data_IF_147876100006
#
_entry.id   IF_147876100006
#
_cell.length_a   1.000
_cell.length_b   1.000
_cell.length_c   1.000
_cell.angle_alpha   90.00
_cell.angle_beta   90.00
_cell.angle_gamma   90.00
#
_symmetry.space_group_name_H-M   'P 1'
#
loop_
_entity.id
_entity.type
_entity.pdbx_description
1 polymer ?
#
# COMPACT_ATOMS: atom_id res chain seq x y z
N UNK A 1 -4.53 21.00 18.76
CA UNK A 1 -5.15 19.86 19.89
C UNK A 1 -4.31 20.02 21.30
N UNK A 2 -3.34 20.42 21.32
CA UNK A 2 -2.65 20.98 22.35
C UNK A 2 -3.02 22.07 22.89
N UNK A 3 -3.77 23.27 22.30
CA UNK A 3 -4.64 24.74 22.75
C UNK A 3 -5.89 24.29 23.56
N UNK A 4 -6.39 22.90 22.70
CA UNK A 4 -7.61 22.52 23.52
C UNK A 4 -7.61 21.58 24.73
N UNK A 5 -6.26 21.02 25.24
CA UNK A 5 -5.79 20.46 26.41
C UNK A 5 -5.82 21.32 27.32
N UNK A 6 -4.96 22.54 26.79
CA UNK A 6 -4.96 23.80 27.83
C UNK A 6 -6.26 24.29 28.29
N UNK A 7 -7.55 24.31 27.22
CA UNK A 7 -8.62 25.06 27.73
C UNK A 7 -9.47 24.22 28.56
N UNK A 8 -9.38 22.95 28.10
CA UNK A 8 -10.09 21.53 29.10
C UNK A 8 -9.29 22.00 30.72
N UNK A 9 -7.98 22.63 30.91
CA UNK A 9 -7.50 22.50 32.11
C UNK A 9 -8.03 24.11 32.57
N UNK A 10 -8.05 25.27 31.85
CA UNK A 10 -8.57 26.39 32.65
C UNK A 10 -10.23 26.33 32.65
N UNK A 11 -10.78 25.53 32.09
CA UNK A 11 -12.62 25.84 31.96
C UNK A 11 -12.91 24.54 32.66
N UNK A 12 -12.40 23.72 33.27
CA UNK A 12 -13.15 22.55 34.17
C UNK A 12 -12.04 21.79 34.41
N UNK A 13 -10.50 22.18 35.03
CA UNK A 13 -9.76 21.50 35.68
C UNK A 13 -9.41 19.85 34.89
N UNK A 14 -9.71 19.70 34.00
CA UNK A 14 -9.38 18.47 33.50
C UNK A 14 -8.23 18.49 32.90
N UNK A 15 -6.91 17.45 33.60
CA UNK A 15 -5.91 17.57 33.02
C UNK A 15 -5.72 15.88 32.33
N UNK A 16 -5.69 15.98 30.95
CA UNK A 16 -5.71 14.77 30.07
C UNK A 16 -4.08 13.97 30.46
N UNK A 17 -4.40 12.60 30.70
CA UNK A 17 -3.23 11.86 30.75
C UNK A 17 -2.57 11.41 29.58
N UNK A 18 -3.11 11.66 28.51
CA UNK A 18 -3.23 10.98 26.92
C UNK A 18 -3.59 12.27 25.96
N UNK A 19 -2.58 11.91 24.86
CA UNK A 19 -2.79 12.61 24.01
C UNK A 19 -2.97 11.62 22.87
N UNK A 20 -3.71 11.07 21.75
CA UNK A 20 -3.60 10.77 20.87
C UNK A 20 -3.74 11.47 19.51
N UNK A 21 -2.57 11.06 18.63
CA UNK A 21 -2.40 12.02 17.60
C UNK A 21 -2.41 11.07 15.84
N UNK A 22 -3.07 10.32 16.19
CA UNK A 22 -3.53 8.94 15.38
C UNK A 22 -2.54 8.70 14.21
N UNK A 23 -2.70 8.06 13.08
CA UNK A 23 -1.94 7.64 12.00
C UNK A 23 -1.26 8.29 11.32
N UNK A 24 -1.09 7.74 9.87
CA UNK A 24 -0.94 8.69 8.97
C UNK A 24 0.58 9.02 8.75
N UNK A 25 1.66 8.58 8.93
CA UNK A 25 2.71 8.57 8.62
C UNK A 25 3.26 8.23 7.14
N UNK A 26 3.86 9.19 6.75
CA UNK A 26 3.86 8.50 5.04
C UNK A 26 5.04 7.11 4.73
N UNK A 27 4.54 6.66 3.35
CA UNK A 27 5.60 5.76 2.96
C UNK A 27 5.87 5.71 1.32
N UNK A 28 7.16 5.15 1.22
CA UNK A 28 7.75 5.58 -0.15
C UNK A 28 6.85 4.52 -0.93
N UNK A 29 5.85 5.44 -2.38
CA UNK A 29 5.43 3.87 -3.16
C UNK A 29 6.53 4.03 -4.28
N UNK A 30 7.06 5.48 -4.91
CA UNK A 30 7.27 5.95 -5.63
C UNK A 30 8.89 6.27 -5.51
N UNK A 31 9.70 6.26 -6.65
CA UNK A 31 11.07 7.17 -6.40
C UNK A 31 10.80 8.75 -6.36
N UNK A 32 9.70 8.99 -6.98
CA UNK A 32 9.16 10.75 -6.11
C UNK A 32 8.64 11.05 -5.47
N UNK A 33 8.03 9.67 -4.38
CA UNK A 33 7.82 10.32 -2.76
C UNK A 33 9.26 10.56 -2.12
N UNK A 34 9.30 11.03 -1.19
CA UNK A 34 10.16 11.70 -0.52
C UNK A 34 10.68 10.39 0.55
N UNK A 35 12.08 10.44 0.81
CA UNK A 35 12.47 9.33 1.97
C UNK A 35 12.34 9.75 3.04
N UNK A 36 11.82 9.25 4.19
CA UNK A 36 11.10 8.88 5.34
C UNK A 36 12.11 8.63 6.18
N UNK A 37 12.75 9.58 7.25
CA UNK A 37 13.36 9.44 8.63
C UNK A 37 12.12 9.40 9.35
N UNK A 38 11.80 8.39 9.84
CA UNK A 38 10.40 8.11 10.84
C UNK A 38 11.53 8.81 12.35
N UNK A 39 12.26 8.54 12.53
CA UNK A 39 13.28 8.53 13.65
C UNK A 39 13.20 9.85 14.23
N UNK A 40 14.36 10.98 13.30
CA UNK A 40 13.87 12.07 12.69
C UNK A 40 12.88 12.90 13.08
N UNK A 41 11.78 12.37 12.25
CA UNK A 41 10.52 13.19 12.10
C UNK A 41 9.99 12.88 13.56
N UNK A 42 9.91 11.41 13.98
CA UNK A 42 9.23 11.42 15.42
C UNK A 42 10.01 13.01 16.87
N UNK A 43 10.93 12.77 16.49
CA UNK A 43 12.09 13.81 17.71
C UNK A 43 11.73 15.06 17.60
N UNK A 44 11.59 15.87 16.12
CA UNK A 44 11.15 17.01 15.69
C UNK A 44 9.62 17.24 16.09
N UNK A 45 8.84 16.42 16.09
CA UNK A 45 7.70 16.48 16.30
C UNK A 45 7.20 16.42 18.25
N UNK A 46 8.23 15.33 18.54
CA UNK A 46 8.06 15.49 20.44
C UNK A 46 8.58 16.91 20.81
N UNK A 47 9.42 17.30 20.10
CA UNK A 47 10.18 18.19 20.13
C UNK A 47 9.03 19.69 20.55
N UNK A 48 8.39 19.91 19.09
CA UNK A 48 7.00 20.88 19.15
C UNK A 48 6.14 20.42 20.10
N UNK A 49 5.90 19.64 20.47
CA UNK A 49 5.18 18.99 21.77
C UNK A 49 5.22 19.46 22.79
N UNK A 50 6.85 19.52 23.18
CA UNK A 50 7.54 19.10 24.49
C UNK A 50 7.43 21.32 24.55
N UNK A 51 7.75 22.30 23.77
CA UNK A 51 7.63 23.08 23.55
C UNK A 51 6.43 23.97 23.91
N UNK A 52 5.31 23.55 23.17
CA UNK A 52 3.95 24.16 23.46
C UNK A 52 3.22 23.12 24.77
N UNK A 53 3.54 22.42 24.95
CA UNK A 53 3.34 21.84 26.83
C UNK A 53 3.54 22.87 27.68
N UNK A 54 4.79 23.36 27.52
CA UNK A 54 5.84 24.29 28.41
C UNK A 54 4.96 25.75 28.12
N UNK A 55 4.83 26.24 27.06
CA UNK A 55 4.07 27.29 26.23
C UNK A 55 2.54 27.79 27.45
N UNK A 56 1.99 26.42 27.35
CA UNK A 56 0.53 26.51 27.44
C UNK A 56 0.53 26.51 29.12
N UNK A 57 1.74 26.06 29.64
CA UNK A 57 1.59 25.41 31.48
C UNK A 57 0.77 24.22 31.70
N UNK A 58 0.57 23.32 30.58
CA UNK A 58 -0.38 21.90 30.74
C UNK A 58 0.88 21.05 31.21
N UNK A 59 0.29 19.75 31.78
CA UNK A 59 1.42 18.74 32.36
C UNK A 59 1.35 17.77 30.88
N UNK A 60 2.73 17.51 30.71
CA UNK A 60 3.12 16.82 29.06
C UNK A 60 2.07 15.69 29.32
N UNK A 61 1.25 15.42 28.61
CA UNK A 61 -0.08 14.07 27.96
C UNK A 61 1.40 12.91 27.71
N UNK A 62 0.87 11.50 27.69
CA UNK A 62 1.54 10.67 27.46
C UNK A 62 0.75 10.56 25.88
N UNK A 63 1.92 10.71 24.91
CA UNK A 63 1.56 11.09 23.12
C UNK A 63 1.60 9.46 23.09
N UNK A 64 0.58 9.04 21.96
CA UNK A 64 0.11 7.69 21.21
C UNK A 64 0.16 8.53 20.18
N UNK A 65 0.27 7.00 18.73
CA UNK A 65 0.54 7.36 17.79
C UNK A 65 -0.20 5.74 17.13
N UNK A 66 -0.78 5.87 15.95
CA UNK A 66 -1.36 5.10 15.38
C UNK A 66 -1.09 3.88 13.99
N UNK A 67 0.34 4.02 13.54
CA UNK A 67 0.99 4.27 12.59
C UNK A 67 0.15 2.50 11.82
N UNK A 68 -0.10 2.64 11.09
CA UNK A 68 -0.35 1.53 10.20
C UNK A 68 0.35 1.55 8.74
N UNK A 69 0.43 1.93 8.38
CA UNK A 69 0.62 2.02 6.56
C UNK A 69 2.19 1.90 6.93
N UNK A 70 2.82 2.99 7.63
CA UNK A 70 4.35 3.30 7.15
C UNK A 70 4.84 1.98 8.04
N UNK A 71 4.10 1.03 8.98
CA UNK A 71 4.78 -0.38 9.17
C UNK A 71 4.32 -1.35 8.28
N UNK A 72 3.71 -1.76 7.57
CA UNK A 72 3.44 -2.70 6.67
C UNK A 72 3.46 -2.54 5.32
N UNK A 73 3.42 -1.50 4.86
CA UNK A 73 3.01 -1.42 3.35
C UNK A 73 4.66 -1.42 3.01
N UNK A 74 5.91 -1.40 3.34
CA UNK A 74 6.47 -1.45 2.62
C UNK A 74 7.69 -3.04 2.81
N UNK A 75 7.29 -4.09 3.63
CA UNK A 75 7.47 -4.72 4.09
C UNK A 75 6.33 -5.82 3.29
N UNK A 76 5.21 -5.53 2.39
CA UNK A 76 4.92 -6.33 1.05
C UNK A 76 5.50 -6.42 -0.31
N UNK A 77 5.39 -6.60 -1.13
CA UNK A 77 5.04 -6.54 -2.43
C UNK A 77 3.94 -7.39 -2.86
N UNK A 78 3.47 -6.96 -4.11
CA UNK A 78 2.41 -8.29 -5.11
C UNK A 78 2.83 -8.85 -6.42
N UNK A 79 3.38 -9.81 -6.50
CA UNK A 79 3.46 -10.52 -7.69
C UNK A 79 2.67 -11.15 -8.57
N UNK A 80 2.97 -10.99 -9.80
CA UNK A 80 1.79 -11.29 -10.77
C UNK A 80 2.20 -12.09 -11.95
N UNK A 81 1.55 -12.76 -12.18
CA UNK A 81 2.10 -13.72 -14.02
C UNK A 81 1.52 -12.37 -14.68
N UNK A 82 2.08 -12.10 -16.05
CA UNK A 82 1.70 -11.16 -16.64
C UNK A 82 1.13 -12.54 -17.68
N UNK A 83 -0.04 -11.76 -18.49
CA UNK A 83 -0.78 -12.69 -19.03
C UNK A 83 -0.57 -12.06 -20.98
N UNK A 84 -1.75 -11.38 -21.58
CA UNK A 84 -1.78 -10.99 -22.53
C UNK A 84 -0.81 -9.73 -22.58
N UNK A 85 -0.02 -9.42 -23.87
CA UNK A 85 0.82 -8.41 -24.10
C UNK A 85 0.55 -7.60 -25.43
N UNK A 86 -0.46 -6.68 -25.27
CA UNK A 86 -1.35 -6.19 -26.46
C UNK A 86 -0.33 -4.67 -26.63
N UNK A 87 0.59 -5.06 -27.62
CA UNK A 87 0.90 -3.99 -28.44
C UNK A 87 0.06 -3.13 -29.60
N UNK A 88 -0.20 -1.46 -29.54
CA UNK A 88 -1.09 -0.90 -30.63
C UNK A 88 -0.36 0.37 -31.05
N UNK A 89 -0.15 0.58 -32.23
CA UNK A 89 0.75 1.26 -33.13
C UNK A 89 -0.53 2.66 -32.84
N UNK A 90 0.03 4.24 -32.69
CA UNK A 90 -0.35 5.27 -32.59
C UNK A 90 -1.75 5.30 -31.14
N UNK A 91 -1.21 4.15 -30.28
CA UNK A 91 -1.91 4.34 -29.08
C UNK A 91 -0.95 4.10 -28.13
N UNK A 92 -1.36 3.63 -26.38
CA UNK A 92 -0.57 2.68 -25.67
C UNK A 92 -0.78 1.19 -25.78
N UNK A 93 0.16 0.37 -25.50
CA UNK A 93 0.53 -0.99 -24.96
C UNK A 93 0.34 -1.07 -23.05
N UNK A 94 0.05 -2.68 -23.61
CA UNK A 94 -1.13 -2.65 -21.94
C UNK A 94 -0.48 -4.37 -21.72
N UNK A 95 -0.19 -4.48 -20.41
CA UNK A 95 0.45 -5.58 -20.22
C UNK A 95 -0.45 -6.27 -19.10
N UNK A 96 -1.70 -7.21 -19.37
CA UNK A 96 -2.40 -7.69 -18.62
C UNK A 96 -2.00 -8.51 -17.49
N UNK A 97 -2.13 -8.58 -16.22
CA UNK A 97 -2.01 -9.33 -15.06
C UNK A 97 -2.87 -10.49 -14.62
N UNK A 98 -2.81 -11.47 -13.64
CA UNK A 98 -3.25 -12.67 -13.16
C UNK A 98 -4.11 -12.41 -11.87
N UNK A 99 -4.25 -10.75 -11.14
CA UNK A 99 -4.85 -10.24 -10.53
C UNK A 99 -5.52 -8.60 -10.82
N UNK A 100 -5.85 -8.06 -10.36
CA UNK A 100 -5.57 -7.24 -10.22
C UNK A 100 -6.72 -5.91 -9.56
N UNK A 101 -7.78 -5.20 -9.55
CA UNK A 101 -8.80 -4.09 -8.47
C UNK A 101 -9.35 -5.38 -7.28
N UNK A 102 -9.34 -6.50 -7.57
CA UNK A 102 -9.52 -7.17 -6.66
C UNK A 102 -9.01 -7.88 -5.44
N UNK A 103 -7.63 -7.33 -5.98
CA UNK A 103 -6.34 -7.62 -4.88
C UNK A 103 -5.43 -6.69 -4.30
N UNK A 104 -5.38 -5.37 -5.65
CA UNK A 104 -5.13 -4.07 -5.18
C UNK A 104 -6.06 -2.93 -5.81
N UNK A 105 -6.91 -2.69 -5.24
CA UNK A 105 -7.97 -1.84 -4.95
C UNK A 105 -7.84 -0.27 -5.46
N UNK A 106 -6.61 -0.19 -4.88
CA UNK A 106 -5.81 1.44 -4.39
C UNK A 106 -5.99 2.35 -5.91
N UNK A 107 -5.80 1.99 -7.11
CA UNK A 107 -5.39 2.37 -7.77
C UNK A 107 -6.94 3.18 -8.41
N UNK A 108 -7.68 2.07 -8.55
CA UNK A 108 -9.21 2.28 -9.18
C UNK A 108 -10.13 3.21 -7.70
N UNK A 109 -9.28 3.10 -6.42
CA UNK A 109 -10.12 3.92 -5.47
C UNK A 109 -9.67 5.29 -5.09
N UNK A 110 -8.30 5.04 -5.39
CA UNK A 110 -7.31 6.40 -4.96
C UNK A 110 -6.37 7.18 -5.71
N UNK A 111 -6.31 6.56 -6.92
CA UNK A 111 -5.28 6.78 -7.98
C UNK A 111 -3.64 6.60 -7.72
N UNK A 112 -3.98 5.61 -6.55
CA UNK A 112 -2.52 5.13 -5.91
C UNK A 112 -1.49 4.89 -6.73
N UNK A 113 -0.39 5.31 -6.88
CA UNK A 113 0.62 5.25 -7.67
C UNK A 113 1.82 4.18 -7.03
N UNK A 114 2.25 3.27 -7.73
CA UNK A 114 3.19 2.06 -7.15
C UNK A 114 4.48 2.42 -8.21
N UNK A 115 5.55 1.67 -7.88
CA UNK A 115 6.91 1.18 -8.32
C UNK A 115 5.97 -0.66 -9.00
N UNK A 116 6.77 -0.66 -9.98
CA UNK A 116 6.77 -1.80 -10.74
C UNK A 116 7.88 -2.35 -11.67
N UNK A 117 7.80 -3.88 -11.46
CA UNK A 117 9.28 -4.27 -11.77
C UNK A 117 9.33 -5.46 -12.85
N UNK A 118 9.64 -6.20 -13.89
CA UNK A 118 9.20 -7.20 -14.27
C UNK A 118 10.70 -7.74 -13.22
N UNK A 119 9.92 -8.85 -12.70
CA UNK A 119 11.19 -9.32 -11.62
C UNK A 119 12.17 -10.47 -12.05
N UNK A 120 12.07 -11.08 -13.10
CA UNK A 120 13.08 -11.54 -13.70
C UNK A 120 13.74 -10.76 -15.14
N UNK A 121 13.58 -10.04 -15.12
CA UNK A 121 14.68 -8.99 -15.75
C UNK A 121 14.90 -7.65 -15.74
N UNK A 122 15.20 -7.16 -14.61
CA UNK A 122 15.25 -6.32 -13.66
C UNK A 122 16.70 -5.04 -14.28
N UNK A 123 17.28 -5.98 -14.83
CA UNK A 123 18.29 -5.37 -15.30
C UNK A 123 18.50 -5.66 -16.84
N UNK A 124 16.96 -5.54 -17.65
CA UNK A 124 17.42 -5.40 -18.98
C UNK A 124 16.98 -3.78 -19.33
N UNK A 125 17.18 -3.55 -20.21
CA UNK A 125 16.69 -2.19 -20.77
C UNK A 125 15.32 -1.93 -20.90
N UNK A 126 14.79 -1.05 -20.27
CA UNK A 126 13.25 -0.57 -20.65
C UNK A 126 12.91 -0.36 -22.21
N UNK A 127 11.99 -0.75 -22.58
CA UNK A 127 11.41 -0.90 -23.94
C UNK A 127 10.58 -0.91 -24.28
N UNK A 128 9.39 -1.34 -23.21
CA UNK A 128 7.79 -1.11 -23.37
C UNK A 128 7.25 -0.36 -22.17
N UNK A 129 6.67 1.35 -23.24
CA UNK A 129 5.53 1.57 -21.79
C UNK A 129 4.35 0.95 -22.04
N UNK A 130 3.85 0.59 -21.19
CA UNK A 130 2.52 0.04 -20.98
C UNK A 130 1.42 0.49 -19.43
N UNK A 131 0.51 0.34 -19.93
CA UNK A 131 -0.62 0.51 -18.67
C UNK A 131 -0.68 -1.40 -17.92
N UNK A 132 -0.33 -1.24 -16.84
CA UNK A 132 -0.12 -2.52 -16.20
C UNK A 132 -1.92 -2.55 -15.63
N UNK A 133 -2.82 -3.81 -16.22
CA UNK A 133 -4.35 -4.06 -16.28
C UNK A 133 -4.19 -5.36 -15.33
N UNK A 134 -5.47 -5.56 -14.83
CA UNK A 134 -6.17 -6.92 -14.00
C UNK A 134 -6.92 -7.68 -15.17
N UNK A 135 -7.23 -8.68 -14.85
CA UNK A 135 -7.91 -9.45 -15.71
C UNK A 135 -9.44 -9.33 -15.45
N UNK A 136 -10.16 -8.52 -14.73
CA UNK A 136 -11.45 -8.49 -14.46
C UNK A 136 -12.41 -7.55 -15.71
N UNK A 137 -13.47 -7.78 -15.88
CA UNK A 137 -14.18 -7.26 -17.00
C UNK A 137 -14.79 -5.56 -16.67
N UNK A 138 -14.04 -4.99 -16.14
CA UNK A 138 -13.95 -3.35 -15.98
C UNK A 138 -12.64 -2.59 -16.11
N UNK A 139 -13.16 -1.49 -17.20
CA UNK A 139 -11.87 -0.43 -17.90
C UNK A 139 -11.21 0.14 -16.77
N UNK A 140 -11.52 0.19 -15.66
CA UNK A 140 -10.69 0.80 -14.38
C UNK A 140 -10.13 -0.52 -13.49
N UNK A 141 -9.92 -1.29 -14.37
CA UNK A 141 -9.03 -2.14 -13.68
C UNK A 141 -7.76 -2.25 -14.13
N UNK A 142 -7.38 -1.52 -13.51
CA UNK A 142 -6.00 -0.75 -13.77
C UNK A 142 -5.11 -0.59 -12.37
N UNK A 143 -3.50 -1.21 -12.62
CA UNK A 143 -2.54 -1.54 -11.52
C UNK A 143 -2.07 -0.10 -11.57
N UNK A 144 -1.36 0.60 -12.73
CA UNK A 144 -0.08 1.64 -12.79
C UNK A 144 -0.67 1.81 -14.45
N UNK A 145 -0.65 3.00 -14.89
CA UNK A 145 -0.58 3.83 -16.26
C UNK A 145 1.10 4.45 -16.39
N UNK A 146 1.71 3.97 -17.46
CA UNK A 146 2.37 4.48 -18.40
C UNK A 146 3.77 3.58 -17.21
N UNK A 147 3.80 2.37 -17.29
CA UNK A 147 5.21 1.87 -16.43
C UNK A 147 6.29 1.37 -17.30
N UNK A 148 7.32 1.87 -17.26
CA UNK A 148 9.14 1.65 -17.93
C UNK A 148 8.87 -0.12 -17.54
N UNK A 149 8.74 -1.03 -18.80
CA UNK A 149 8.83 -2.14 -19.27
C UNK A 149 9.81 -2.98 -19.85
N UNK A 150 11.02 -3.78 -19.56
CA UNK A 150 11.58 -4.66 -20.51
C UNK A 150 11.03 -5.02 -20.98
N UNK A 151 11.22 -5.83 -22.52
CA UNK A 151 10.61 -6.90 -23.11
C UNK A 151 9.96 -7.95 -22.61
N UNK A 152 8.75 -7.44 -22.16
CA UNK A 152 7.78 -8.52 -21.00
C UNK A 152 7.01 -9.01 -21.93
N UNK A 153 6.78 -10.61 -21.56
CA UNK A 153 5.89 -11.50 -22.75
C UNK A 153 5.42 -12.06 -21.80
N UNK A 154 4.24 -13.01 -22.05
CA UNK A 154 3.74 -13.91 -21.67
C UNK A 154 3.97 -14.87 -20.39
N UNK A 155 3.68 -14.87 -19.84
CA UNK A 155 4.55 -15.99 -18.38
C UNK A 155 5.57 -15.06 -17.59
N UNK A 156 6.26 -13.74 -17.59
CA UNK A 156 6.79 -13.19 -17.12
C UNK A 156 6.42 -12.50 -15.79
N UNK A 157 7.44 -12.74 -14.91
CA UNK A 157 6.86 -12.26 -13.00
C UNK A 157 6.80 -10.38 -12.83
N UNK A 158 5.26 -9.92 -12.82
CA UNK A 158 5.81 -9.01 -12.52
C UNK A 158 5.52 -8.58 -11.41
N UNK A 159 6.21 -7.65 -10.40
CA UNK A 159 6.50 -7.41 -8.77
C UNK A 159 6.11 -5.43 -9.08
N UNK A 160 4.83 -5.50 -8.02
CA UNK A 160 4.12 -4.85 -7.37
C UNK A 160 4.32 -3.99 -6.02
N UNK A 161 5.56 -3.36 -5.88
CA UNK A 161 6.04 -3.08 -4.68
C UNK A 161 5.06 -1.94 -3.82
N UNK A 162 5.60 -2.29 -2.42
CA UNK A 162 4.78 -1.54 -1.41
C UNK A 162 3.15 -1.48 -1.06
N UNK A 163 3.02 -3.30 -1.35
CA UNK A 163 1.64 -3.77 -0.98
C UNK A 163 1.11 -4.35 -0.10
N UNK A 164 2.25 -4.15 0.91
CA UNK A 164 1.84 -4.38 2.47
C UNK A 164 0.46 -3.75 3.06
N UNK A 165 0.13 -2.16 3.03
CA UNK A 165 -0.98 -1.89 3.47
C UNK A 165 -2.00 -1.99 2.77
N UNK A 166 -3.39 -2.05 3.02
CA UNK A 166 -4.73 -2.28 2.42
C UNK A 166 -5.24 -2.55 1.42
N UNK A 167 -4.11 -3.33 0.60
CA UNK A 167 -4.40 -3.55 -0.31
C UNK A 167 -5.00 -5.13 0.03
N UNK A 168 -4.33 -6.14 0.53
CA UNK A 168 -5.00 -7.48 0.94
C UNK A 168 -6.38 -7.12 1.78
N UNK A 169 -6.56 -5.85 2.17
CA UNK A 169 -7.34 -6.03 3.53
C UNK A 169 -8.42 -5.78 2.53
N UNK A 170 -8.44 -4.84 1.61
CA UNK A 170 -9.57 -4.18 0.77
C UNK A 170 -9.63 -5.60 -0.51
N UNK A 171 -9.46 -6.46 -0.01
CA UNK A 171 -9.21 -7.52 -0.89
C UNK A 171 -11.08 -7.97 -1.68
N UNK A 172 -11.48 -8.55 -2.56
CA UNK A 172 -12.84 -8.63 -2.89
C UNK A 172 -12.56 -9.67 -4.06
N UNK A 173 -13.90 -10.87 -3.88
CA UNK A 173 -14.13 -11.31 -4.94
C UNK A 173 -15.18 -11.23 -6.32
N UNK A 174 -14.64 -10.16 -6.85
CA UNK A 174 -15.11 -9.13 -8.17
C UNK A 174 -14.65 -10.28 -9.35
N UNK A 175 -15.79 -10.93 -9.69
CA UNK A 175 -15.98 -11.68 -10.54
C UNK A 175 -15.48 -13.24 -10.27
N UNK A 176 -15.88 -13.31 -9.03
CA UNK A 176 -15.36 -14.91 -8.47
C UNK A 176 -13.98 -14.62 -8.74
N UNK A 177 -13.18 -13.99 -8.57
CA UNK A 177 -11.61 -13.89 -8.41
C UNK A 177 -11.45 -14.04 -7.15
N UNK A 178 -10.86 -15.24 -6.29
CA UNK A 178 -10.32 -15.74 -5.22
C UNK A 178 -9.05 -14.45 -4.91
N UNK A 179 -8.86 -14.51 -3.04
CA UNK A 179 -8.25 -13.57 -2.59
C UNK A 179 -6.75 -14.21 -2.49
N UNK A 180 -6.10 -14.04 -3.17
CA UNK A 180 -4.30 -14.30 -3.37
C UNK A 180 -3.89 -15.11 -2.11
N UNK A 181 -3.19 -16.11 -1.95
CA UNK A 181 -2.42 -16.37 -0.75
C UNK A 181 -1.10 -15.23 -0.57
N UNK A 182 -1.23 -15.09 1.12
CA UNK A 182 -0.01 -14.19 1.71
C UNK A 182 1.22 -15.01 2.32
N UNK A 183 2.26 -14.88 1.47
CA UNK A 183 3.61 -15.83 1.35
C UNK A 183 4.47 -14.39 3.10
N UNK A 184 4.59 -15.09 4.37
CA UNK A 184 5.92 -14.62 4.90
C UNK A 184 7.24 -15.30 4.48
N UNK A 185 8.33 -14.22 4.29
CA UNK A 185 9.83 -14.29 4.05
C UNK A 185 10.48 -14.12 5.37
N UNK A 186 11.24 -14.97 5.86
CA UNK A 186 12.21 -15.03 6.47
C UNK A 186 13.73 -16.12 6.97
N UNK A 187 14.46 -15.51 6.92
CA UNK A 187 15.67 -15.98 6.89
C UNK A 187 15.91 -17.11 6.21
N UNK A 188 15.72 -16.40 4.68
CA UNK A 188 15.69 -17.38 3.87
C UNK A 188 15.11 -18.77 3.67
N UNK A 189 13.15 -18.29 4.37
CA UNK A 189 12.43 -19.52 4.90
C UNK A 189 11.37 -19.05 4.03
N UNK A 190 10.33 -20.01 3.44
CA UNK A 190 9.02 -19.13 3.57
C UNK A 190 8.06 -19.78 3.93
N UNK A 191 6.93 -19.53 4.28
CA UNK A 191 5.76 -19.81 5.27
C UNK A 191 4.30 -19.12 4.50
N UNK A 192 3.48 -19.95 3.50
CA UNK A 192 2.26 -19.56 3.96
C UNK A 192 1.22 -18.94 4.88
N UNK A 193 0.84 -18.07 4.83
CA UNK A 193 0.06 -17.02 6.35
C UNK A 193 -1.57 -17.23 6.07
N UNK A 194 -1.45 -16.98 4.66
CA UNK A 194 -3.30 -17.07 4.72
C UNK A 194 -3.20 -17.89 3.21
N UNK A 195 -3.78 -18.91 3.17
CA UNK A 195 -4.40 -19.90 1.78
C UNK A 195 -4.97 -19.06 0.80
N UNK A 196 -4.58 -19.50 -0.28
CA UNK A 196 -5.43 -18.96 -1.13
C UNK A 196 -6.70 -19.59 -1.44
N UNK A 197 -7.76 -18.47 -1.74
CA UNK A 197 -9.51 -19.12 -2.41
C UNK A 197 -9.27 -20.31 -3.07
N UNK A 198 -10.47 -20.95 -2.78
CA UNK A 198 -10.55 -22.19 -4.12
C UNK A 198 -11.70 -21.87 -4.77
N UNK A 199 -12.08 -22.38 -5.23
CA UNK A 199 -13.99 -22.35 -5.87
C UNK A 199 -15.11 -22.84 -4.58
N UNK A 200 -14.39 -23.68 -3.35
CA UNK A 200 -15.26 -23.72 -2.61
C UNK A 200 -15.49 -23.19 -1.62
N UNK A 201 -14.24 -22.25 -1.61
CA UNK A 201 -14.13 -20.97 -0.47
C UNK A 201 -15.02 -20.08 -0.98
N UNK A 202 -14.99 -19.78 -2.17
CA UNK A 202 -16.13 -18.87 -3.42
C UNK A 202 -17.61 -19.38 -3.20
N UNK A 203 -17.98 -20.16 -3.22
CA UNK A 203 -19.27 -20.83 -2.99
C UNK A 203 -19.80 -21.38 -1.87
N UNK A 204 -19.18 -20.85 -0.65
CA UNK A 204 -19.76 -21.51 0.30
C UNK A 204 -21.17 -20.99 0.90
N UNK A 205 -21.62 -20.06 0.02
CA UNK A 205 -22.52 -19.70 0.55
C UNK A 205 -23.95 -19.87 -0.73
N UNK A 206 -23.74 -20.32 -1.27
CA UNK A 206 -24.56 -20.43 -2.39
C UNK A 206 -25.62 -22.19 -1.93
N UNK A 207 -26.36 -22.09 -2.52
CA UNK A 207 -28.23 -23.10 -1.89
C UNK A 207 -28.31 -23.46 -3.06
#
# INVERSE_FOLDING_TARGET
MMTFLAQMKQQHGYEAQQLDLGGGFGVRYTDEDPVLDVQATIGELAGVIHALAAELGITMPAIRMEPGRSIVADAGMTLYTAGSVKRITGYKNYVSIDGGMTDNPRFALYGSRYTLYNAGKMNDPQGLMADVVGRCCESGDIIQKKVPLPATVRGDTIAVLTTGAYNYSMASNYNRIGRPPVVLLSQGSSKVAVKRESLDDLIANDI
#
